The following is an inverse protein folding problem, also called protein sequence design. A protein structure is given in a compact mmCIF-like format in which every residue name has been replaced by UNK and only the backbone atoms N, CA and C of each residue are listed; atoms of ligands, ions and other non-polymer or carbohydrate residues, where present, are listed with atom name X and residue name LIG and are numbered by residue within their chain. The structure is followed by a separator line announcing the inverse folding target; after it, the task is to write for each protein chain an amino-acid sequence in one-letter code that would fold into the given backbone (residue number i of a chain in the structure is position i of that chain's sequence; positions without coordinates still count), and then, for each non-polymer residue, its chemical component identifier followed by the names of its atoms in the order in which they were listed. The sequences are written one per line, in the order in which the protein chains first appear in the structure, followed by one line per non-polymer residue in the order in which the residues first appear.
data_IF_060844595364
#
_entry.id   IF_060844595364
#
_cell.length_a   1.000
_cell.length_b   1.000
_cell.length_c   1.000
_cell.angle_alpha   90.00
_cell.angle_beta   90.00
_cell.angle_gamma   90.00
#
_symmetry.space_group_name_H-M   'P 1'
#
loop_
_entity.id
_entity.type
_entity.pdbx_description
1 polymer ?
#
# COMPACT_ATOMS: atom_id res chain seq x y z
N UNK A 1 11.80 37.48 -4.69
CA UNK A 1 12.38 37.05 -3.72
C UNK A 1 13.96 37.08 -3.55
N UNK A 2 13.92 37.95 -2.56
CA UNK A 2 15.18 39.13 -2.03
C UNK A 2 15.49 38.88 -0.35
N UNK A 3 14.53 38.02 0.34
CA UNK A 3 14.15 38.11 1.64
C UNK A 3 15.12 36.48 1.90
N UNK A 4 16.23 36.10 1.55
CA UNK A 4 16.73 34.76 2.01
C UNK A 4 17.78 34.71 1.67
N UNK A 5 18.89 35.80 1.36
CA UNK A 5 19.99 36.05 0.92
C UNK A 5 21.28 35.84 2.21
N UNK A 6 20.84 36.07 3.12
CA UNK A 6 21.65 36.62 4.42
C UNK A 6 21.56 35.64 5.62
N UNK A 7 21.05 34.36 5.76
CA UNK A 7 21.62 33.57 7.08
C UNK A 7 21.29 32.71 7.00
N UNK A 8 22.70 31.64 6.26
CA UNK A 8 22.47 30.28 6.55
C UNK A 8 23.98 30.33 6.31
N UNK A 9 24.85 29.89 6.98
CA UNK A 9 25.75 29.14 7.64
C UNK A 9 25.19 27.75 8.28
N UNK A 10 25.49 26.57 7.41
CA UNK A 10 25.11 25.32 7.65
C UNK A 10 26.98 24.75 7.68
N UNK A 11 27.13 24.96 9.50
CA UNK A 11 28.48 23.85 9.76
C UNK A 11 28.23 22.85 9.24
N UNK A 12 29.31 21.85 8.67
CA UNK A 12 29.23 20.46 8.11
C UNK A 12 29.94 20.12 8.88
N UNK A 13 29.06 19.64 10.36
CA UNK A 13 29.97 18.67 11.56
C UNK A 13 29.13 17.21 11.21
N UNK A 14 29.74 16.45 10.86
CA UNK A 14 29.99 14.74 11.13
C UNK A 14 28.81 14.38 11.02
N UNK A 15 28.58 13.21 10.73
CA UNK A 15 27.06 12.26 10.16
C UNK A 15 26.46 11.62 11.33
N UNK A 16 26.62 12.37 12.85
CA UNK A 16 25.97 11.58 13.65
C UNK A 16 25.87 12.38 15.49
N UNK A 17 26.04 13.53 15.71
CA UNK A 17 25.81 14.63 16.46
C UNK A 17 25.17 16.09 15.92
N UNK A 18 24.07 16.56 16.76
CA UNK A 18 23.33 17.48 16.62
C UNK A 18 23.46 18.31 15.49
N UNK A 19 22.51 18.47 14.79
CA UNK A 19 22.51 20.01 14.17
C UNK A 19 22.61 21.50 14.47
N UNK A 20 23.36 21.47 15.35
CA UNK A 20 24.03 23.22 15.65
C UNK A 20 23.41 24.25 14.70
N UNK A 21 22.13 23.98 14.38
CA UNK A 21 21.74 25.41 13.86
C UNK A 21 22.08 26.79 15.25
N UNK A 22 22.90 27.60 14.90
CA UNK A 22 23.20 28.82 15.82
C UNK A 22 22.27 29.47 14.73
N UNK A 23 21.23 29.71 15.25
CA UNK A 23 19.97 30.76 14.83
C UNK A 23 20.00 31.74 15.17
N UNK A 24 20.78 33.06 14.51
CA UNK A 24 20.30 34.06 14.99
C UNK A 24 19.39 34.67 15.29
N UNK A 25 19.01 34.51 16.27
CA UNK A 25 18.07 35.47 17.34
C UNK A 25 16.78 35.08 16.63
N UNK A 26 15.96 34.06 16.31
CA UNK A 26 14.28 33.94 16.17
C UNK A 26 14.30 33.06 17.10
N UNK A 27 13.67 33.30 18.55
CA UNK A 27 13.41 33.15 19.52
C UNK A 27 11.96 32.44 19.06
N UNK A 28 12.01 31.05 18.48
CA UNK A 28 10.91 30.20 18.23
C UNK A 28 10.40 29.38 19.32
N UNK A 29 9.15 29.83 19.46
CA UNK A 29 8.50 29.36 20.75
C UNK A 29 8.71 28.06 20.51
N UNK A 30 8.41 27.20 21.88
CA UNK A 30 9.22 25.94 22.04
C UNK A 30 8.23 24.62 20.87
N UNK A 31 6.81 25.26 20.80
CA UNK A 31 5.64 24.71 19.92
C UNK A 31 6.08 24.52 18.43
N UNK A 32 7.07 25.15 18.24
CA UNK A 32 7.49 25.18 16.50
C UNK A 32 8.67 24.73 16.33
N UNK A 33 9.82 24.11 17.31
CA UNK A 33 10.89 23.64 16.99
C UNK A 33 10.68 22.25 15.82
N UNK A 34 9.88 21.47 16.75
CA UNK A 34 9.59 20.30 16.11
C UNK A 34 9.42 20.47 14.58
N UNK A 35 8.26 21.41 13.99
CA UNK A 35 8.02 21.77 12.62
C UNK A 35 9.26 22.36 12.13
N UNK A 36 10.23 23.25 12.38
CA UNK A 36 10.95 24.00 12.10
C UNK A 36 12.33 22.79 11.36
N UNK A 37 12.60 22.25 13.24
CA UNK A 37 13.68 20.93 12.08
C UNK A 37 13.08 19.63 11.49
N UNK A 38 11.35 19.36 11.23
CA UNK A 38 11.28 18.48 10.34
C UNK A 38 11.26 19.49 9.09
N UNK A 39 11.36 20.43 8.65
CA UNK A 39 11.47 21.22 7.34
C UNK A 39 12.74 21.56 6.83
N UNK A 40 14.24 22.02 7.81
CA UNK A 40 15.09 22.06 7.74
C UNK A 40 15.66 20.37 7.24
N UNK A 41 15.43 19.39 8.29
CA UNK A 41 15.57 18.12 7.99
C UNK A 41 15.13 17.75 6.37
N UNK A 42 14.07 18.00 6.01
CA UNK A 42 13.61 17.81 4.50
C UNK A 42 14.35 18.60 3.36
N UNK A 43 14.73 19.64 3.43
CA UNK A 43 15.39 20.88 2.95
C UNK A 43 17.04 20.46 2.90
N UNK A 44 17.70 19.86 3.65
CA UNK A 44 18.99 19.22 3.81
C UNK A 44 18.68 17.87 2.91
N UNK A 45 18.10 16.99 3.14
CA UNK A 45 17.69 15.61 2.90
C UNK A 45 17.68 15.80 0.99
N UNK A 46 16.50 16.82 0.71
CA UNK A 46 16.88 16.84 -0.81
C UNK A 46 17.74 17.81 -1.74
N UNK A 47 18.91 18.66 -0.55
CA UNK A 47 19.69 19.47 -1.04
C UNK A 47 21.15 18.01 -1.58
N UNK A 48 20.94 17.08 -0.27
CA UNK A 48 22.08 16.05 -0.28
C UNK A 48 21.37 14.84 -1.59
N UNK A 49 20.67 14.56 -1.84
CA UNK A 49 20.05 14.18 -2.80
C UNK A 49 19.98 14.98 -4.42
N UNK A 50 19.75 15.92 -4.69
CA UNK A 50 20.17 16.88 -5.59
C UNK A 50 21.90 17.03 -6.03
N UNK A 51 22.44 17.31 -4.99
CA UNK A 51 23.80 17.12 -4.84
C UNK A 51 24.65 15.41 -5.65
N UNK A 52 23.93 14.29 -4.62
CA UNK A 52 24.01 13.08 -5.53
C UNK A 52 23.83 12.54 -6.90
N UNK A 53 22.23 13.24 -7.39
CA UNK A 53 22.06 13.00 -8.66
C UNK A 53 21.91 13.72 -9.74
N UNK A 54 22.92 14.81 -9.59
CA UNK A 54 23.19 15.67 -10.66
C UNK A 54 25.02 15.41 -10.58
N UNK A 55 25.46 15.88 -9.74
CA UNK A 55 26.79 16.08 -9.33
C UNK A 55 28.06 14.93 -8.97
N UNK A 56 27.45 13.52 -8.81
CA UNK A 56 27.92 12.53 -8.52
C UNK A 56 27.46 11.21 -9.71
N UNK A 57 26.60 11.12 -9.62
CA UNK A 57 25.69 9.98 -10.97
C UNK A 57 25.34 10.80 -12.33
N UNK A 58 24.93 12.18 -12.51
CA UNK A 58 24.82 12.77 -13.17
C UNK A 58 24.64 13.76 -14.41
N UNK A 59 24.42 14.77 -14.45
CA UNK A 59 24.92 15.29 -16.31
C UNK A 59 26.20 16.38 -15.83
N UNK A 60 26.07 16.71 -14.63
CA UNK A 60 27.17 17.53 -13.95
C UNK A 60 28.39 16.79 -13.31
N UNK A 61 28.31 15.68 -13.15
CA UNK A 61 29.53 14.89 -12.81
C UNK A 61 31.00 15.38 -12.76
N UNK A 62 31.19 16.14 -13.82
CA UNK A 62 32.49 17.33 -14.64
C UNK A 62 32.61 18.28 -13.86
N UNK A 63 31.52 18.94 -13.45
CA UNK A 63 31.60 20.57 -13.07
C UNK A 63 30.81 20.17 -11.15
N UNK A 64 32.39 20.13 -10.40
CA UNK A 64 32.25 20.04 -9.12
C UNK A 64 31.01 21.51 -8.46
N UNK A 65 30.34 21.43 -7.47
CA UNK A 65 29.40 21.78 -7.42
C UNK A 65 29.74 22.96 -6.75
N UNK A 66 31.07 23.54 -5.97
CA UNK A 66 31.35 24.13 -5.43
C UNK A 66 32.15 25.44 -6.33
N UNK A 67 31.93 25.06 -7.48
CA UNK A 67 32.49 26.07 -8.44
C UNK A 67 31.68 27.43 -9.08
N UNK A 68 30.24 26.92 -9.41
CA UNK A 68 29.40 27.57 -9.90
C UNK A 68 28.02 27.67 -9.09
N UNK A 69 27.80 26.67 -8.35
CA UNK A 69 26.18 26.87 -7.76
C UNK A 69 26.42 26.93 -6.01
N UNK A 70 27.47 26.27 -5.36
CA UNK A 70 27.08 26.25 -3.86
C UNK A 70 28.33 26.98 -3.55
N UNK A 71 29.00 28.53 -3.20
CA UNK A 71 29.68 29.15 -2.90
C UNK A 71 30.23 28.65 -1.04
N UNK A 72 29.13 28.40 -0.64
CA UNK A 72 29.24 28.06 0.95
C UNK A 72 29.72 26.24 0.65
N UNK A 73 30.06 25.50 -0.30
CA UNK A 73 30.61 24.58 -0.15
C UNK A 73 32.23 24.45 -0.39
N UNK A 74 32.85 24.13 0.58
CA UNK A 74 34.30 23.77 0.29
C UNK A 74 34.58 22.59 -0.81
N UNK A 75 36.04 22.51 -0.82
CA UNK A 75 36.40 21.37 -1.70
C UNK A 75 36.84 20.25 -1.20
N UNK A 76 36.90 20.51 0.88
CA UNK A 76 37.39 19.12 1.57
C UNK A 76 36.01 18.31 1.96
N UNK A 77 35.07 19.49 1.93
CA UNK A 77 33.96 18.52 2.29
C UNK A 77 32.89 18.07 0.94
N UNK A 78 33.37 18.59 -0.19
CA UNK A 78 32.62 18.04 -1.39
C UNK A 78 33.30 16.41 -1.45
N UNK A 79 34.42 16.22 -1.59
CA UNK A 79 35.53 15.05 -1.63
C UNK A 79 35.03 14.49 -0.40
N UNK A 80 34.75 14.72 0.85
CA UNK A 80 34.27 13.88 1.96
C UNK A 80 32.61 13.66 1.39
N UNK A 81 32.28 13.90 1.25
CA UNK A 81 30.37 13.72 0.92
C UNK A 81 30.27 12.86 -0.56
N UNK A 82 31.24 12.77 -1.44
CA UNK A 82 31.55 11.76 -2.36
C UNK A 82 32.24 10.49 -2.23
N UNK A 83 32.86 10.95 -0.83
CA UNK A 83 33.41 9.68 -0.40
C UNK A 83 32.41 8.61 0.51
N UNK A 84 31.53 9.80 1.06
CA UNK A 84 30.60 8.64 2.08
C UNK A 84 29.55 8.20 1.08
N UNK A 85 29.33 8.59 -0.34
CA UNK A 85 28.28 8.69 -0.95
C UNK A 85 28.73 6.95 -1.94
N UNK A 86 30.35 7.30 -1.96
CA UNK A 86 30.54 6.39 -2.87
C UNK A 86 30.65 4.69 -1.72
N UNK A 87 30.41 5.05 -0.86
CA UNK A 87 30.54 3.48 0.37
C UNK A 87 30.18 2.76 -0.18
N UNK A 88 30.08 1.22 0.34
CA UNK A 88 29.56 0.34 -0.50
C UNK A 88 28.50 -0.24 0.70
N UNK A 89 28.73 0.78 1.43
CA UNK A 89 26.57 0.49 2.06
C UNK A 89 26.20 1.40 1.63
N UNK A 90 26.69 2.57 1.66
CA UNK A 90 25.24 3.40 0.47
C UNK A 90 24.55 3.06 -0.72
N UNK A 91 25.67 2.97 -1.30
CA UNK A 91 25.52 2.26 -2.88
C UNK A 91 24.75 0.94 -2.92
N UNK A 92 24.79 -0.11 -2.04
CA UNK A 92 23.84 -1.19 -1.13
C UNK A 92 22.54 -0.70 -1.07
N UNK A 93 21.99 0.56 -0.52
CA UNK A 93 21.01 1.14 0.38
C UNK A 93 20.20 1.55 -1.15
N UNK A 94 21.06 2.22 -1.91
CA UNK A 94 20.53 2.66 -3.04
C UNK A 94 20.34 1.96 -4.30
N UNK A 95 20.74 0.79 -4.35
CA UNK A 95 20.44 -0.35 -5.45
C UNK A 95 19.04 -1.07 -5.33
N UNK A 96 19.27 -1.53 -3.97
CA UNK A 96 17.95 -1.96 -3.04
C UNK A 96 16.88 -0.98 -3.80
N UNK A 97 16.68 0.31 -3.29
CA UNK A 97 15.84 1.26 -3.16
C UNK A 97 15.34 1.14 -4.87
N UNK A 98 16.41 1.34 -5.99
CA UNK A 98 16.51 1.06 -7.09
C UNK A 98 16.13 -0.38 -7.66
N UNK A 99 15.65 -1.41 -7.24
CA UNK A 99 14.70 -2.40 -7.75
C UNK A 99 13.98 -3.02 -7.13
N UNK A 100 13.47 -2.08 -5.49
CA UNK A 100 12.11 -2.52 -5.02
C UNK A 100 11.29 -1.30 -6.43
N UNK A 101 12.25 0.06 -6.75
CA UNK A 101 11.21 1.25 -7.83
C UNK A 101 10.62 -0.36 -8.84
N UNK A 102 11.85 -0.31 -9.30
CA UNK A 102 11.63 -1.40 -10.69
C UNK A 102 10.62 -2.06 -10.72
N UNK A 103 9.91 -2.97 -9.79
CA UNK A 103 8.86 -3.85 -9.80
C UNK A 103 7.76 -2.80 -9.39
N UNK A 104 7.77 -1.51 -9.28
CA UNK A 104 6.63 -0.95 -9.53
C UNK A 104 5.88 -1.11 -11.35
N UNK A 105 5.30 -2.20 -11.48
CA UNK A 105 4.83 -2.14 -12.96
C UNK A 105 3.98 -0.87 -13.38
N UNK A 106 3.48 -0.41 -12.19
CA UNK A 106 2.05 0.52 -12.71
C UNK A 106 1.94 1.66 -11.89
N UNK A 107 2.93 2.49 -12.33
CA UNK A 107 3.20 4.13 -11.73
C UNK A 107 2.07 4.96 -11.80
N UNK A 108 1.66 5.59 -11.15
CA UNK A 108 0.69 6.49 -11.03
C UNK A 108 1.65 8.08 -11.93
N UNK A 109 0.39 8.85 -11.88
CA UNK A 109 0.97 10.28 -12.56
C UNK A 109 -0.36 10.95 -12.21
N UNK A 110 -0.25 11.10 -10.63
CA UNK A 110 -0.98 12.32 -9.99
C UNK A 110 0.00 13.48 -9.64
N UNK A 111 -0.79 14.76 -9.67
CA UNK A 111 0.08 15.76 -9.00
C UNK A 111 0.60 15.92 -8.29
N UNK A 112 0.95 16.93 -7.38
CA UNK A 112 1.41 17.57 -5.86
C UNK A 112 -0.02 17.10 -4.86
N UNK A 113 -1.01 17.28 -5.78
CA UNK A 113 -2.42 17.19 -4.94
C UNK A 113 -2.91 15.75 -5.29
N UNK A 114 -2.59 14.51 -5.23
CA UNK A 114 -2.29 13.00 -5.02
C UNK A 114 -4.02 13.13 -5.56
N UNK A 115 -4.71 11.67 -5.40
CA UNK A 115 -5.68 11.71 -5.76
C UNK A 115 -7.08 12.46 -5.19
N UNK A 116 -6.70 13.34 -4.33
CA UNK A 116 -7.88 14.28 -3.80
C UNK A 116 -8.35 15.10 -4.96
N UNK A 117 -7.12 15.68 -5.33
CA UNK A 117 -7.36 16.42 -6.48
C UNK A 117 -7.80 16.23 -7.83
N UNK A 118 -7.52 14.67 -8.28
CA UNK A 118 -8.03 14.12 -9.13
C UNK A 118 -9.18 13.71 -9.33
N UNK A 119 -9.72 13.08 -8.13
CA UNK A 119 -11.26 12.96 -7.64
C UNK A 119 -12.09 14.19 -8.04
N UNK A 120 -11.63 15.95 -7.62
CA UNK A 120 -12.07 16.95 -8.02
C UNK A 120 -12.22 16.86 -9.36
N UNK A 121 -10.86 17.21 -9.82
CA UNK A 121 -10.81 17.28 -11.77
C UNK A 121 -12.31 16.34 -12.33
N UNK A 122 -12.04 15.15 -12.15
CA UNK A 122 -13.06 14.24 -12.56
C UNK A 122 -14.92 14.47 -12.24
N UNK A 123 -14.93 15.50 -10.58
CA UNK A 123 -16.08 15.46 -10.81
C UNK A 123 -16.74 16.96 -11.38
N UNK A 124 -15.73 17.94 -11.84
CA UNK A 124 -15.55 18.95 -12.02
C UNK A 124 -15.76 19.09 -13.59
N UNK A 125 -15.21 18.11 -14.59
CA UNK A 125 -15.19 17.24 -15.55
C UNK A 125 -16.84 16.73 -15.78
N UNK A 126 -17.03 16.27 -15.21
CA UNK A 126 -18.48 15.70 -15.33
C UNK A 126 -19.34 16.47 -15.03
N UNK A 127 -19.54 17.43 -13.95
CA UNK A 127 -20.52 18.64 -13.83
C UNK A 127 -20.14 19.37 -15.31
N UNK A 128 -19.23 19.87 -15.56
CA UNK A 128 -19.25 20.54 -17.12
C UNK A 128 -19.67 19.94 -18.01
N UNK A 129 -19.45 18.34 -18.62
CA UNK A 129 -20.38 17.78 -19.54
C UNK A 129 -21.77 17.89 -19.25
N UNK A 130 -22.17 17.71 -18.05
CA UNK A 130 -23.43 17.96 -17.61
C UNK A 130 -23.85 19.12 -18.23
N UNK A 131 -23.09 20.38 -18.18
CA UNK A 131 -23.51 21.57 -18.26
C UNK A 131 -23.80 21.71 -19.88
N UNK A 132 -23.14 21.52 -20.23
CA UNK A 132 -23.06 21.49 -21.74
C UNK A 132 -24.16 20.60 -22.88
N UNK A 133 -24.69 19.58 -21.53
CA UNK A 133 -25.82 18.99 -22.37
C UNK A 133 -27.03 19.43 -22.23
N UNK A 134 -27.04 20.51 -21.35
CA UNK A 134 -28.49 20.98 -20.83
C UNK A 134 -28.46 22.27 -21.79
N UNK A 135 -29.77 22.90 -22.70
CA UNK A 135 -29.69 23.55 -23.13
C UNK A 135 -30.57 24.99 -22.04
N UNK A 136 -30.77 24.60 -20.98
CA UNK A 136 -31.07 25.54 -19.77
C UNK A 136 -29.98 25.97 -19.42
N UNK A 137 -29.73 27.80 -19.21
CA UNK A 137 -28.50 28.08 -18.15
C UNK A 137 -29.09 28.08 -16.28
N UNK A 138 -30.20 27.71 -16.69
CA UNK A 138 -30.49 27.87 -15.19
C UNK A 138 -30.80 26.31 -14.32
N UNK A 139 -30.72 25.61 -15.00
CA UNK A 139 -31.03 24.17 -14.66
C UNK A 139 -30.33 24.02 -13.59
N UNK A 140 -30.64 23.79 -11.90
CA UNK A 140 -29.87 23.45 -11.15
C UNK A 140 -28.77 22.12 -11.44
N UNK A 141 -27.51 21.72 -11.69
CA UNK A 141 -27.41 20.05 -12.19
C UNK A 141 -27.19 19.94 -10.45
N UNK A 142 -27.64 18.70 -10.45
CA UNK A 142 -27.44 17.83 -9.59
C UNK A 142 -25.94 17.54 -9.16
N UNK A 143 -25.12 17.56 -7.84
CA UNK A 143 -23.64 16.73 -7.90
C UNK A 143 -23.68 15.77 -8.54
N UNK A 144 -22.49 14.88 -9.28
CA UNK A 144 -22.27 13.76 -9.73
C UNK A 144 -21.91 13.02 -9.07
N UNK A 145 -22.06 11.59 -8.58
CA UNK A 145 -21.46 10.78 -7.96
C UNK A 145 -20.40 11.09 -7.67
N UNK A 146 -19.63 10.40 -6.59
CA UNK A 146 -17.90 10.65 -6.15
C UNK A 146 -17.48 9.49 -7.62
N UNK A 147 -16.49 9.14 -8.21
CA UNK A 147 -16.23 8.28 -8.93
C UNK A 147 -15.44 7.53 -8.40
N UNK A 148 -15.58 5.84 -8.84
CA UNK A 148 -15.36 4.31 -8.00
C UNK A 148 -13.36 4.77 -7.69
N UNK A 149 -13.10 3.82 -7.29
CA UNK A 149 -12.12 3.77 -6.76
C UNK A 149 -10.75 2.96 -7.91
N UNK A 150 -11.87 2.29 -8.67
CA UNK A 150 -10.94 1.55 -10.30
C UNK A 150 -10.96 2.45 -10.95
N UNK A 151 -12.17 3.88 -11.09
CA UNK A 151 -11.74 4.61 -12.50
C UNK A 151 -10.80 6.02 -11.90
N UNK A 152 -10.87 6.10 -10.57
CA UNK A 152 -9.77 6.95 -10.19
C UNK A 152 -8.27 6.30 -10.85
N UNK A 153 -8.08 4.81 -10.29
CA UNK A 153 -7.00 4.35 -10.29
C UNK A 153 -6.47 4.38 -11.77
N UNK A 154 -7.28 4.30 -12.74
CA UNK A 154 -7.41 4.34 -14.49
C UNK A 154 -7.24 5.58 -14.23
N UNK A 155 -7.75 6.70 -14.13
CA UNK A 155 -7.62 8.03 -14.82
C UNK A 155 -5.90 8.64 -14.13
N UNK A 156 -5.64 8.22 -12.70
CA UNK A 156 -4.43 8.07 -12.21
C UNK A 156 -3.21 7.71 -13.43
N UNK A 157 -3.66 6.73 -14.04
CA UNK A 157 -2.45 6.13 -15.29
C UNK A 157 -2.57 6.54 -16.56
N UNK A 158 -3.39 7.40 -16.69
CA UNK A 158 -3.16 8.19 -18.19
C UNK A 158 -2.42 9.42 -18.54
N UNK A 159 -1.93 8.75 -19.43
CA UNK A 159 -0.63 10.25 -19.99
C UNK A 159 -1.57 11.47 -20.54
N UNK A 160 -0.94 12.77 -20.51
CA UNK A 160 -1.83 13.73 -21.19
C UNK A 160 -2.32 13.65 -23.01
N UNK A 161 -2.01 12.23 -23.64
CA UNK A 161 -2.25 11.83 -25.16
C UNK A 161 -3.48 11.33 -25.05
N UNK A 162 -3.92 10.86 -23.58
CA UNK A 162 -5.27 10.24 -23.56
C UNK A 162 -4.59 8.53 -23.26
N UNK A 163 -3.61 8.16 -23.61
CA UNK A 163 -2.72 6.81 -23.44
C UNK A 163 -2.54 6.62 -22.17
N UNK A 164 -2.28 4.95 -21.94
CA UNK A 164 -2.08 4.48 -20.85
C UNK A 164 -0.52 5.09 -20.51
N UNK A 165 0.10 4.77 -19.57
CA UNK A 165 1.45 4.69 -18.97
C UNK A 165 2.40 3.56 -19.89
N UNK A 166 1.89 2.33 -19.79
CA UNK A 166 2.29 0.94 -20.27
C UNK A 166 1.51 0.16 -20.10
N UNK A 167 1.95 -0.79 -21.35
CA UNK A 167 1.06 -2.37 -21.49
C UNK A 167 0.39 -2.90 -20.51
N UNK A 168 0.95 -3.27 -19.77
CA UNK A 168 0.58 -3.44 -18.39
C UNK A 168 -0.07 -3.11 -17.53
N UNK A 169 -0.39 -1.78 -17.67
CA UNK A 169 -1.20 -0.84 -17.07
C UNK A 169 -2.68 -0.55 -17.87
N UNK A 170 -2.64 -0.69 -19.24
CA UNK A 170 -4.14 -1.01 -20.40
C UNK A 170 -3.97 -2.55 -20.04
N UNK A 171 -3.34 -3.42 -19.96
CA UNK A 171 -3.74 -4.59 -19.46
C UNK A 171 -4.83 -4.47 -18.32
N UNK A 172 -4.34 -4.26 -16.97
CA UNK A 172 -5.36 -3.98 -16.03
C UNK A 172 -6.62 -3.42 -16.42
N UNK A 173 -6.16 -2.39 -17.14
CA UNK A 173 -7.26 -1.11 -17.36
C UNK A 173 -8.81 -2.28 -17.95
N UNK A 174 -8.40 -2.68 -19.35
CA UNK A 174 -8.88 -3.88 -20.10
C UNK A 174 -9.79 -4.26 -18.83
N UNK A 175 -9.11 -5.46 -18.46
CA UNK A 175 -9.33 -6.37 -16.97
C UNK A 175 -10.91 -5.64 -16.44
N UNK A 176 -10.40 -4.23 -16.12
CA UNK A 176 -11.38 -3.46 -14.90
C UNK A 176 -12.69 -3.63 -15.60
N UNK A 177 -12.33 -3.38 -17.30
CA UNK A 177 -13.60 -2.64 -17.90
C UNK A 177 -14.83 -4.19 -18.14
N UNK A 178 -13.95 -5.61 -18.52
CA UNK A 178 -14.35 -6.38 -18.56
C UNK A 178 -15.21 -6.88 -17.28
N UNK A 179 -14.62 -6.66 -15.97
CA UNK A 179 -15.67 -6.92 -14.83
C UNK A 179 -16.51 -6.10 -14.49
N UNK A 180 -16.36 -5.16 -15.09
CA UNK A 180 -17.59 -3.93 -15.06
C UNK A 180 -18.65 -4.08 -15.64
N UNK A 181 -18.56 -5.43 -17.06
CA UNK A 181 -19.42 -5.59 -18.07
C UNK A 181 -20.07 -6.96 -16.78
N UNK A 182 -18.99 -7.21 -16.31
CA UNK A 182 -19.80 -8.49 -15.65
C UNK A 182 -20.68 -8.29 -14.80
N UNK A 183 -19.99 -7.41 -14.03
CA UNK A 183 -21.25 -6.50 -13.19
C UNK A 183 -22.81 -6.47 -13.46
N UNK A 184 -22.32 -5.12 -14.54
CA UNK A 184 -23.65 -4.93 -15.27
C UNK A 184 -24.83 -6.08 -15.68
N UNK A 185 -23.77 -7.45 -16.52
CA UNK A 185 -24.53 -8.35 -16.88
C UNK A 185 -25.34 -9.56 -15.32
N UNK A 186 -24.58 -9.04 -13.97
CA UNK A 186 -24.91 -9.48 -12.37
C UNK A 186 -24.36 -10.58 -12.65
N UNK A 187 -22.90 -10.97 -13.00
CA UNK A 187 -22.02 -12.48 -13.37
C UNK A 187 -21.58 -11.99 -12.27
N UNK A 188 -21.01 -10.80 -11.64
CA UNK A 188 -19.66 -10.19 -10.44
C UNK A 188 -20.59 -9.28 -9.21
N UNK A 189 -20.45 -9.81 -8.62
CA UNK A 189 -20.64 -8.60 -7.61
C UNK A 189 -20.01 -8.90 -6.51
N UNK A 190 -19.50 -7.28 -6.36
CA UNK A 190 -17.98 -6.73 -5.44
C UNK A 190 -18.33 -6.79 -4.27
N UNK A 191 -17.90 -8.22 -3.19
CA UNK A 191 -17.41 -7.65 -1.71
C UNK A 191 -16.66 -7.46 -1.09
N UNK A 192 -16.57 -6.31 -0.41
CA UNK A 192 -16.02 -5.85 0.99
C UNK A 192 -14.34 -5.57 -0.07
N UNK A 193 -13.56 -6.17 0.00
CA UNK A 193 -11.82 -5.93 -0.53
C UNK A 193 -12.08 -6.85 -2.09
N UNK A 194 -12.76 -7.66 -1.92
CA UNK A 194 -13.02 -8.22 -3.59
C UNK A 194 -13.92 -7.52 -4.68
N UNK A 195 -13.00 -6.61 -4.88
CA UNK A 195 -14.05 -5.26 -5.61
C UNK A 195 -12.98 -5.24 -6.91
N UNK A 196 -13.67 -4.86 -8.04
CA UNK A 196 -13.06 -4.80 -9.47
C UNK A 196 -11.42 -4.61 -9.16
N UNK A 197 -11.17 -3.27 -8.87
CA UNK A 197 -9.95 -3.21 -8.62
C UNK A 197 -8.92 -4.50 -8.22
N UNK A 198 -9.57 -5.11 -7.44
CA UNK A 198 -8.83 -5.85 -6.31
C UNK A 198 -8.29 -7.12 -7.70
N UNK A 199 -9.84 -7.41 -7.71
CA UNK A 199 -9.55 -9.01 -8.94
C UNK A 199 -9.18 -8.72 -10.52
N UNK A 200 -8.96 -7.59 -10.95
CA UNK A 200 -8.16 -7.13 -11.86
C UNK A 200 -6.72 -7.20 -11.82
N UNK A 201 -5.98 -6.43 -10.64
CA UNK A 201 -4.85 -6.93 -10.40
C UNK A 201 -4.46 -8.11 -9.66
N UNK A 202 -5.27 -8.61 -9.36
CA UNK A 202 -5.11 -10.00 -8.41
C UNK A 202 -4.65 -9.65 -7.45
N UNK A 203 -4.11 -8.59 -6.86
CA UNK A 203 -3.71 -8.54 -5.22
C UNK A 203 -4.36 -8.51 -4.71
N UNK A 204 -4.55 -8.34 -3.15
CA UNK A 204 -5.02 -7.28 -1.92
C UNK A 204 -4.37 -6.21 -1.79
N UNK A 205 -5.04 -5.02 -1.27
CA UNK A 205 -4.63 -3.75 -0.74
C UNK A 205 -3.51 -4.56 0.53
N UNK A 206 -2.54 -3.31 1.04
CA UNK A 206 -1.77 -3.30 1.74
C UNK A 206 -2.47 -3.23 2.75
N UNK A 207 -2.76 -3.36 4.13
CA UNK A 207 -3.31 -3.69 4.85
C UNK A 207 -3.47 -1.64 5.69
N UNK A 208 -2.14 -1.11 5.43
CA UNK A 208 -2.13 0.65 5.72
C UNK A 208 -2.60 1.47 4.36
N UNK A 209 -3.31 0.71 3.31
CA UNK A 209 -3.09 1.95 2.54
C UNK A 209 -3.80 0.88 1.32
N UNK A 210 -5.46 2.16 0.63
CA UNK A 210 -5.81 1.79 -0.44
C UNK A 210 -5.41 2.30 -1.67
N UNK A 211 -5.56 1.36 -2.50
CA UNK A 211 -5.52 2.22 -3.98
C UNK A 211 -6.08 2.87 -4.53
N UNK A 212 -6.12 3.59 -5.31
CA UNK A 212 -6.91 4.24 -6.35
C UNK A 212 -7.53 5.40 -5.38
N UNK A 213 -7.35 5.48 -4.00
CA UNK A 213 -8.51 6.38 -3.00
C UNK A 213 -7.52 7.61 -2.65
N UNK A 214 -6.14 7.35 -2.39
CA UNK A 214 -5.01 8.42 -1.37
C UNK A 214 -4.59 8.27 -0.55
N UNK A 215 -4.15 8.85 0.36
CA UNK A 215 -3.38 8.92 1.19
C UNK A 215 -4.46 9.19 2.59
N UNK A 216 -4.24 8.64 3.60
CA UNK A 216 -4.94 8.68 4.91
C UNK A 216 -6.44 7.48 5.32
N UNK A 217 -6.67 7.00 4.21
CA UNK A 217 -7.39 5.91 4.11
C UNK A 217 -6.77 4.61 4.23
N UNK A 218 -6.92 3.73 5.18
CA UNK A 218 -6.67 2.37 5.52
C UNK A 218 -7.65 1.73 5.10
N UNK A 219 -7.36 0.28 4.84
CA UNK A 219 -8.65 -0.74 4.27
C UNK A 219 -9.86 -1.04 5.41
N UNK A 220 -9.22 -0.63 6.65
CA UNK A 220 -10.23 -0.47 7.59
C UNK A 220 -11.29 0.81 8.03
N UNK A 221 -10.56 1.72 7.21
CA UNK A 221 -11.68 3.32 7.23
C UNK A 221 -12.33 3.33 6.04
N UNK A 222 -12.11 2.51 4.97
CA UNK A 222 -12.07 2.62 3.52
C UNK A 222 -13.50 1.33 3.33
N UNK A 223 -13.29 0.06 3.75
CA UNK A 223 -14.17 -1.06 3.60
C UNK A 223 -14.73 -1.45 4.73
N UNK A 224 -14.49 -1.11 5.85
CA UNK A 224 -15.02 -0.98 7.06
C UNK A 224 -14.28 -1.99 7.75
N UNK A 225 -14.88 -2.37 9.42
CA UNK A 225 -14.19 -3.49 9.78
C UNK A 225 -14.89 -4.70 9.22
N UNK A 226 -13.91 -5.92 8.08
CA UNK A 226 -13.85 -7.16 8.28
C UNK A 226 -15.31 -7.74 9.62
N UNK A 227 -16.26 -8.24 9.25
CA UNK A 227 -16.93 -8.89 10.38
C UNK A 227 -16.18 -10.64 10.15
N UNK A 228 -15.21 -10.32 11.30
CA UNK A 228 -14.73 -11.92 11.04
C UNK A 228 -15.90 -13.18 11.45
N UNK A 229 -15.61 -13.67 9.77
CA UNK A 229 -16.04 -14.91 9.93
C UNK A 229 -15.74 -15.38 10.92
N UNK A 230 -16.60 -15.82 11.97
CA UNK A 230 -16.03 -16.96 13.36
C UNK A 230 -15.13 -17.71 12.31
N UNK A 231 -14.10 -18.00 13.31
CA UNK A 231 -12.97 -19.23 12.58
C UNK A 231 -13.82 -20.18 13.06
N UNK A 232 -13.65 -20.86 11.60
CA UNK A 232 -14.28 -22.08 11.31
C UNK A 232 -15.22 -22.52 12.44
N UNK A 233 -16.33 -22.25 12.43
CA UNK A 233 -17.41 -23.01 13.23
C UNK A 233 -18.01 -24.33 12.35
N UNK A 234 -17.23 -25.10 12.89
CA UNK A 234 -17.84 -26.37 12.26
C UNK A 234 -19.30 -26.19 12.83
N UNK A 235 -20.44 -26.50 11.63
CA UNK A 235 -21.99 -26.19 11.88
C UNK A 235 -22.25 -27.62 12.83
N UNK A 236 -23.22 -26.68 13.56
CA UNK A 236 -24.12 -27.96 14.67
C UNK A 236 -24.00 -29.30 14.34
N UNK A 237 -24.39 -29.38 13.09
CA UNK A 237 -24.93 -30.56 11.94
C UNK A 237 -23.85 -31.29 11.95
N UNK A 238 -22.14 -30.83 11.62
CA UNK A 238 -21.00 -31.51 11.78
C UNK A 238 -20.61 -32.02 12.98
N UNK A 239 -20.85 -31.08 13.46
CA UNK A 239 -20.41 -31.13 15.42
C UNK A 239 -21.24 -32.81 15.29
N UNK A 240 -22.63 -32.84 15.77
CA UNK A 240 -23.42 -33.56 15.81
C UNK A 240 -23.40 -35.01 15.43
N UNK A 241 -22.82 -35.04 13.84
CA UNK A 241 -22.47 -36.11 13.00
C UNK A 241 -21.55 -36.54 13.51
N UNK A 242 -20.22 -36.19 13.80
CA UNK A 242 -18.90 -36.29 14.53
C UNK A 242 -19.03 -37.60 15.70
N UNK A 243 -19.83 -36.58 16.65
CA UNK A 243 -20.04 -37.05 17.83
C UNK A 243 -21.51 -38.71 17.51
N UNK A 244 -22.18 -38.44 16.63
CA UNK A 244 -23.07 -39.73 16.67
C UNK A 244 -22.35 -40.76 16.13
N UNK A 245 -21.09 -40.48 14.85
CA UNK A 245 -20.00 -41.91 14.42
C UNK A 245 -19.10 -42.25 15.68
N UNK A 246 -18.35 -41.10 16.41
CA UNK A 246 -17.68 -41.97 17.23
C UNK A 246 -18.16 -42.63 18.57
N UNK A 247 -19.61 -42.17 19.04
CA UNK A 247 -20.56 -42.91 20.19
C UNK A 247 -21.12 -44.24 19.38
N UNK A 248 -21.17 -44.26 17.96
CA UNK A 248 -21.33 -45.62 17.34
C UNK A 248 -20.62 -46.77 17.09
N UNK A 249 -19.45 -46.04 17.10
CA UNK A 249 -17.77 -46.50 16.61
C UNK A 249 -17.56 -47.66 18.28
N UNK A 250 -17.88 -46.48 19.22
CA UNK A 250 -17.30 -47.21 20.29
C UNK A 250 -18.28 -47.69 21.15
N UNK A 251 -19.61 -48.32 21.13
CA UNK A 251 -20.80 -48.78 21.23
C UNK A 251 -20.70 -49.76 20.59
N UNK A 252 -20.25 -50.68 19.45
CA UNK A 252 -19.68 -51.41 18.47
C UNK A 252 -18.46 -52.11 19.10
N UNK A 253 -17.86 -51.51 19.06
CA UNK A 253 -16.69 -51.83 19.92
C UNK A 253 -16.67 -52.69 21.09
N UNK A 254 -17.24 -52.00 22.02
CA UNK A 254 -17.50 -52.37 23.56
C UNK A 254 -18.57 -53.75 23.00
N UNK A 255 -19.84 -53.70 22.84
CA UNK A 255 -20.57 -54.90 22.29
C UNK A 255 -19.60 -55.82 21.97
N UNK A 256 -18.98 -56.33 21.22
CA UNK A 256 -17.82 -56.89 20.05
C UNK A 256 -17.08 -57.70 21.01
N UNK A 257 -16.23 -56.67 22.31
CA UNK A 257 -15.57 -57.21 22.98
C UNK A 257 -16.35 -58.00 24.33
N UNK A 258 -17.70 -57.56 25.28
CA UNK A 258 -18.55 -58.12 25.83
C UNK A 258 -18.85 -59.97 25.56
N UNK A 259 -19.41 -59.72 23.76
CA UNK A 259 -19.66 -60.68 23.05
C UNK A 259 -18.48 -61.59 23.24
N UNK A 260 -17.14 -61.28 23.05
CA UNK A 260 -15.87 -62.35 22.89
C UNK A 260 -16.14 -62.54 24.57
N UNK A 261 -16.35 -61.67 25.14
CA UNK A 261 -15.63 -62.71 26.47
C UNK A 261 -17.16 -63.47 27.08
N UNK A 262 -18.23 -63.42 26.70
CA UNK A 262 -19.45 -64.22 27.32
C UNK A 262 -19.03 -65.52 26.29
N UNK A 263 -18.73 -65.25 24.80
CA UNK A 263 -18.68 -66.20 24.45
C UNK A 263 -17.35 -67.53 24.57
N UNK A 264 -16.03 -67.04 25.36
CA UNK A 264 -15.36 -67.61 26.14
C UNK A 264 -15.75 -68.28 27.16
N UNK A 265 -16.34 -67.44 28.15
CA UNK A 265 -16.93 -68.22 29.13
C UNK A 265 -17.95 -69.40 29.14
N UNK A 266 -18.84 -69.08 28.25
CA UNK A 266 -19.90 -70.42 27.77
C UNK A 266 -18.84 -71.37 27.16
N UNK A 267 -17.77 -71.40 26.36
CA UNK A 267 -17.33 -72.08 26.14
C UNK A 267 -15.92 -72.96 26.91
N UNK A 268 -15.58 -72.33 27.87
CA UNK A 268 -15.06 -73.24 29.15
C UNK A 268 -16.15 -73.50 30.17
N UNK A 269 -17.19 -73.05 30.09
CA UNK A 269 -18.17 -74.05 30.74
C UNK A 269 -18.67 -75.28 30.34
N UNK A 270 -18.83 -74.97 29.05
CA UNK A 270 -19.17 -76.38 28.04
C UNK A 270 -17.91 -77.46 28.31
N UNK A 271 -16.72 -76.80 28.36
CA UNK A 271 -15.50 -78.01 28.60
C UNK A 271 -15.51 -78.39 29.77
N UNK A 272 -15.52 -77.79 31.19
CA UNK A 272 -15.55 -78.26 32.74
C UNK A 272 -16.36 -79.02 32.99
N UNK A 273 -17.65 -79.20 31.63
CA UNK A 273 -19.05 -80.01 31.93
C UNK A 273 -18.81 -81.59 31.65
N UNK A 274 -17.84 -81.86 30.40
CA UNK A 274 -17.69 -82.75 29.28
C UNK A 274 -16.22 -83.28 30.40
N UNK A 275 -15.81 -82.77 31.17
CA UNK A 275 -14.80 -83.75 32.06
C UNK A 275 -15.14 -84.07 33.76
N UNK A 276 -16.45 -83.86 34.23
CA UNK A 276 -17.49 -84.46 35.15
C UNK A 276 -17.88 -85.35 34.73
#
# INVERSE_FOLDING_TARGET
MSCLKEKFEIFLVDDNKEIELSLVDVKLQNRFKGKWVNYVGRRWAVFKTNLTTNFIYGKKKDEPPYVKEYEFLDKETWDAFVASRLSQEEKAKRLKAQEIQSQNKCPQRCSRGGYEVLIQKMIDEKIKARQKASDDPSEIIEPPSPPSRHETWKRARIKPSGEYINEATSAIAAKIDAIEQEQSSGSFTPSGRNDLLAVAIGKSDHPSRVRGVGKGYTVRTYFGKQERAGDGMVSREEVAGIIAEMKASMQAEMQASLRAEMKMLVRVRIQTLQLT
#
